data_IF_492076157136
#
_entry.id   IF_492076157136
#
_cell.length_a   1.000
_cell.length_b   1.000
_cell.length_c   1.000
_cell.angle_alpha   90.00
_cell.angle_beta   90.00
_cell.angle_gamma   90.00
#
_symmetry.space_group_name_H-M   'P 1'
#
loop_
_entity.id
_entity.type
_entity.pdbx_description
1 polymer ?
#
# COMPACT_ATOMS: atom_id res chain seq x y z
N UNK A 1 -40.53 -17.89 -4.31
CA UNK A 1 -39.43 -17.65 -5.15
C UNK A 1 -38.19 -17.55 -4.37
N UNK A 2 -37.03 -18.27 -4.95
CA UNK A 2 -35.97 -18.40 -4.20
C UNK A 2 -35.47 -17.20 -3.49
N UNK A 3 -35.26 -17.22 -2.28
CA UNK A 3 -34.27 -15.61 -1.74
C UNK A 3 -32.77 -16.07 -2.37
N UNK A 4 -32.86 -14.73 -2.92
CA UNK A 4 -31.86 -14.47 -3.49
C UNK A 4 -30.54 -14.10 -2.61
N UNK A 5 -29.56 -14.97 -2.49
CA UNK A 5 -28.52 -15.01 -0.74
C UNK A 5 -27.42 -14.04 -1.55
N UNK A 6 -27.34 -12.99 -0.55
CA UNK A 6 -26.18 -12.08 -0.70
C UNK A 6 -24.85 -12.84 -1.28
N UNK A 7 -24.02 -12.52 -1.63
CA UNK A 7 -22.98 -12.57 -2.44
C UNK A 7 -21.82 -13.10 -1.41
N UNK A 8 -21.44 -14.06 -1.17
CA UNK A 8 -20.58 -14.63 -0.20
C UNK A 8 -19.00 -14.04 -0.26
N UNK A 9 -19.01 -12.83 -1.29
CA UNK A 9 -17.54 -11.62 -0.86
C UNK A 9 -17.93 -10.50 -0.21
N UNK A 10 -19.74 -10.00 -0.37
CA UNK A 10 -20.38 -9.26 0.14
C UNK A 10 -20.55 -9.44 1.60
N UNK A 11 -20.98 -10.78 1.73
CA UNK A 11 -20.97 -11.14 3.23
C UNK A 11 -19.90 -11.24 4.28
N UNK A 12 -18.42 -11.73 3.77
CA UNK A 12 -17.46 -11.71 4.17
C UNK A 12 -16.76 -9.99 4.76
N UNK A 13 -16.71 -9.67 3.65
CA UNK A 13 -16.84 -7.88 4.29
C UNK A 13 -17.52 -7.27 5.08
N UNK A 14 -18.81 -7.70 5.37
CA UNK A 14 -20.03 -7.08 6.53
C UNK A 14 -19.64 -7.76 7.41
N UNK A 15 -19.25 -9.41 7.42
CA UNK A 15 -19.40 -9.81 8.62
C UNK A 15 -17.72 -9.59 9.14
N UNK A 16 -16.84 -9.23 8.50
CA UNK A 16 -14.93 -8.83 8.95
C UNK A 16 -14.83 -7.70 9.41
N UNK A 17 -15.73 -5.95 8.70
CA UNK A 17 -16.16 -5.24 9.23
C UNK A 17 -16.11 -5.03 10.79
N UNK A 18 -17.74 -5.99 10.65
CA UNK A 18 -17.94 -5.74 12.09
C UNK A 18 -17.22 -6.96 13.17
N UNK A 19 -16.70 -6.99 12.69
CA UNK A 19 -16.33 -8.12 13.46
C UNK A 19 -17.31 -9.12 14.11
N UNK A 20 -17.99 -9.20 13.71
CA UNK A 20 -19.19 -10.51 13.98
C UNK A 20 -19.80 -9.57 15.37
N UNK A 21 -19.97 -8.25 15.97
CA UNK A 21 -19.97 -7.06 16.45
C UNK A 21 -21.79 -6.48 16.15
N UNK A 22 -22.56 -6.56 16.81
CA UNK A 22 -23.78 -6.34 16.30
C UNK A 22 -23.97 -4.57 16.64
N UNK A 23 -24.39 -3.74 15.32
CA UNK A 23 -24.04 -2.57 15.50
C UNK A 23 -24.99 -1.65 16.52
N UNK A 24 -26.44 -1.88 16.49
CA UNK A 24 -27.03 -1.17 17.66
C UNK A 24 -26.41 -1.49 18.94
N UNK A 25 -26.52 -3.17 19.33
CA UNK A 25 -26.03 -2.98 20.41
C UNK A 25 -24.67 -2.36 21.07
N UNK A 26 -23.62 -1.91 20.13
CA UNK A 26 -23.06 -1.18 20.21
C UNK A 26 -23.32 0.34 20.40
N UNK A 27 -23.97 0.90 19.40
CA UNK A 27 -24.28 2.29 19.31
C UNK A 27 -25.31 2.94 20.28
N UNK A 28 -26.62 1.75 21.15
CA UNK A 28 -27.45 1.72 22.22
C UNK A 28 -26.43 1.91 23.50
N UNK A 29 -26.12 1.38 23.76
CA UNK A 29 -25.36 0.63 25.22
C UNK A 29 -23.72 0.32 25.08
N UNK A 30 -22.93 0.57 23.61
CA UNK A 30 -21.39 0.18 24.05
C UNK A 30 -20.92 -1.83 24.15
N UNK A 31 -22.20 -2.44 23.74
CA UNK A 31 -21.82 -3.76 24.15
C UNK A 31 -20.38 -4.02 23.10
N UNK A 32 -19.53 -4.40 22.88
CA UNK A 32 -18.28 -5.03 22.16
C UNK A 32 -18.48 -6.31 21.98
N UNK A 33 -18.93 -6.98 22.07
CA UNK A 33 -19.17 -8.84 22.63
C UNK A 33 -19.27 -9.20 21.29
N UNK A 34 -18.87 -10.37 20.38
CA UNK A 34 -19.11 -10.85 19.38
C UNK A 34 -20.39 -11.66 19.49
N UNK A 35 -21.00 -12.06 19.00
CA UNK A 35 -22.34 -12.25 18.75
C UNK A 35 -23.36 -13.16 17.93
N UNK A 36 -24.24 -14.08 18.00
CA UNK A 36 -25.26 -15.01 17.25
C UNK A 36 -25.81 -13.37 16.16
N UNK A 37 -25.66 -13.73 14.84
CA UNK A 37 -26.24 -12.94 14.05
C UNK A 37 -26.17 -12.88 13.26
N UNK A 38 -27.72 -11.91 11.86
CA UNK A 38 -27.18 -12.33 11.06
C UNK A 38 -26.87 -10.57 10.17
N UNK A 39 -27.25 -10.80 8.61
CA UNK A 39 -27.05 -9.31 8.05
C UNK A 39 -28.59 -9.08 7.63
N UNK A 40 -28.79 -7.87 8.09
CA UNK A 40 -30.28 -7.21 7.64
C UNK A 40 -29.75 -6.33 6.52
N UNK A 41 -30.60 -6.47 5.51
CA UNK A 41 -31.02 -5.00 4.31
C UNK A 41 -31.86 -4.06 4.98
N UNK A 42 -31.19 -2.77 5.42
CA UNK A 42 -31.61 -2.04 6.01
C UNK A 42 -32.94 -1.33 5.21
N UNK A 43 -32.97 -0.94 4.35
CA UNK A 43 -34.39 -0.97 3.32
C UNK A 43 -35.37 -2.12 3.25
N UNK A 44 -35.33 -2.82 4.09
CA UNK A 44 -35.83 -3.98 3.56
C UNK A 44 -36.12 -4.32 1.94
N UNK A 45 -35.58 -4.19 1.43
CA UNK A 45 -35.27 -5.02 0.05
C UNK A 45 -33.96 -6.02 0.10
N UNK A 46 -34.67 -7.08 0.72
CA UNK A 46 -33.37 -8.42 0.07
C UNK A 46 -32.40 -8.58 -1.42
N UNK A 47 -32.70 -7.54 -2.12
CA UNK A 47 -31.69 -7.83 -3.39
C UNK A 47 -31.55 -6.73 -3.66
N UNK A 48 -31.00 -5.52 -2.44
CA UNK A 48 -30.75 -4.50 -2.43
C UNK A 48 -29.02 -4.93 -1.67
N UNK A 49 -27.81 -5.37 -2.29
CA UNK A 49 -26.53 -5.59 -1.49
C UNK A 49 -25.94 -5.12 -1.57
N UNK A 50 -26.23 -3.83 -2.02
CA UNK A 50 -25.03 -2.53 -1.67
C UNK A 50 -24.52 -2.35 0.16
N UNK A 51 -23.43 -2.60 0.33
CA UNK A 51 -22.62 -2.38 1.14
C UNK A 51 -22.93 -1.44 2.30
N UNK A 52 -23.49 -0.50 1.95
CA UNK A 52 -24.20 0.53 2.56
C UNK A 52 -25.96 0.18 2.91
N UNK A 53 -26.38 -0.39 2.42
CA UNK A 53 -27.50 -1.44 2.73
C UNK A 53 -27.11 -2.28 3.67
N UNK A 54 -26.09 -2.70 3.80
CA UNK A 54 -26.22 -4.15 4.85
C UNK A 54 -25.34 -3.86 6.34
N UNK A 55 -26.02 -4.21 7.71
CA UNK A 55 -25.63 -4.36 8.93
C UNK A 55 -25.50 -5.55 9.31
N UNK A 56 -24.73 -6.10 10.40
CA UNK A 56 -24.36 -7.24 10.98
C UNK A 56 -25.19 -6.71 12.48
N UNK A 57 -26.22 -7.82 12.76
CA UNK A 57 -27.10 -7.20 14.00
C UNK A 57 -26.72 -8.75 14.46
N UNK A 58 -26.95 -8.82 16.32
CA UNK A 58 -27.85 -9.90 16.84
C UNK A 58 -29.14 -10.46 16.48
N UNK A 59 -29.63 -11.67 17.06
CA UNK A 59 -30.67 -11.61 16.64
C UNK A 59 -32.23 -10.92 17.40
N UNK A 60 -31.67 -10.73 18.72
CA UNK A 60 -32.47 -9.64 19.27
C UNK A 60 -33.08 -8.42 18.60
N UNK A 61 -31.83 -7.53 18.34
CA UNK A 61 -31.56 -6.39 17.19
C UNK A 61 -32.19 -6.61 16.14
N UNK A 62 -31.80 -7.59 15.20
CA UNK A 62 -32.50 -7.79 14.22
C UNK A 62 -34.48 -7.59 14.45
N UNK A 63 -34.57 -8.40 15.21
CA UNK A 63 -36.04 -8.89 15.53
C UNK A 63 -36.88 -7.24 15.54
N UNK A 64 -35.94 -6.80 16.20
CA UNK A 64 -36.36 -4.95 16.80
C UNK A 64 -36.20 -4.31 15.80
N UNK A 65 -35.29 -4.32 14.77
CA UNK A 65 -35.47 -3.71 13.55
C UNK A 65 -36.37 -3.88 12.69
N UNK A 66 -36.51 -4.96 12.54
CA UNK A 66 -37.87 -5.69 11.55
C UNK A 66 -39.09 -5.26 11.74
N UNK A 67 -39.53 -5.25 13.47
CA UNK A 67 -40.70 -4.87 13.90
C UNK A 67 -41.08 -3.02 13.60
N UNK A 68 -42.72 -3.61 13.28
CA UNK A 68 -43.33 -2.33 13.38
C UNK A 68 -44.24 -1.81 14.56
N UNK A 69 -43.88 -1.15 15.53
CA UNK A 69 -44.76 -1.23 16.68
C UNK A 69 -45.82 0.04 16.69
N UNK A 70 -46.98 0.01 17.39
CA UNK A 70 -47.88 1.60 17.54
C UNK A 70 -47.48 2.25 18.73
N UNK A 71 -46.48 1.66 19.64
CA UNK A 71 -46.34 2.45 21.04
C UNK A 71 -44.79 2.78 20.82
N UNK A 72 -43.98 2.41 20.65
CA UNK A 72 -43.10 3.60 20.53
C UNK A 72 -42.49 3.73 18.94
N UNK A 73 -41.47 4.65 18.90
CA UNK A 73 -40.58 4.91 17.63
C UNK A 73 -39.83 3.75 17.68
N UNK A 74 -40.09 2.90 16.12
CA UNK A 74 -39.10 1.78 16.09
C UNK A 74 -37.43 2.55 15.81
N UNK A 75 -36.61 1.70 15.52
CA UNK A 75 -34.80 2.19 15.32
C UNK A 75 -35.26 2.59 13.69
N UNK A 76 -34.64 3.94 13.21
CA UNK A 76 -34.38 4.19 11.82
C UNK A 76 -33.12 4.01 10.78
N UNK A 77 -33.23 3.51 9.92
CA UNK A 77 -32.00 3.37 9.29
C UNK A 77 -31.02 3.86 9.35
N UNK A 78 -31.52 5.71 9.35
CA UNK A 78 -30.04 6.89 9.47
C UNK A 78 -29.19 5.89 10.75
N UNK A 79 -30.30 5.56 11.93
CA UNK A 79 -29.71 5.98 13.47
C UNK A 79 -28.66 4.38 12.90
N UNK A 80 -29.15 3.20 12.62
CA UNK A 80 -27.98 2.09 12.29
C UNK A 80 -27.28 2.20 11.50
N UNK A 81 -27.59 2.68 10.30
CA UNK A 81 -26.19 3.56 9.55
C UNK A 81 -25.17 4.27 9.82
N UNK A 82 -25.51 5.13 10.90
CA UNK A 82 -24.76 5.56 11.84
C UNK A 82 -23.98 4.76 12.86
N UNK A 83 -24.73 3.72 13.98
CA UNK A 83 -24.22 3.30 14.59
C UNK A 83 -23.38 2.07 14.40
N UNK A 84 -23.42 1.59 12.90
CA UNK A 84 -22.48 1.12 12.12
C UNK A 84 -21.15 2.02 11.93
N UNK A 85 -21.22 2.89 11.44
CA UNK A 85 -20.07 3.34 11.31
C UNK A 85 -19.31 3.80 12.68
N UNK A 86 -20.22 4.62 13.54
CA UNK A 86 -19.08 4.42 14.77
C UNK A 86 -18.60 3.00 15.27
N UNK A 87 -18.74 1.52 14.79
CA UNK A 87 -18.71 0.22 15.25
C UNK A 87 -17.99 -0.03 14.32
N UNK A 88 -16.87 0.12 13.41
CA UNK A 88 -16.27 0.20 12.64
C UNK A 88 -15.27 0.79 12.38
N UNK A 89 -15.60 2.37 12.86
CA UNK A 89 -14.12 3.07 13.64
C UNK A 89 -13.37 2.81 14.68
N UNK A 90 -14.66 1.77 15.94
CA UNK A 90 -13.98 1.86 16.83
C UNK A 90 -12.88 0.41 16.16
N UNK A 91 -13.46 -0.37 15.83
CA UNK A 91 -13.07 -2.25 15.33
C UNK A 91 -11.82 -1.46 14.63
N UNK A 92 -11.35 -0.35 13.69
CA UNK A 92 -10.12 0.02 13.08
C UNK A 92 -9.22 0.56 14.31
N UNK A 93 -9.45 0.90 14.85
CA UNK A 93 -8.48 1.76 16.10
C UNK A 93 -8.22 0.70 17.10
N UNK A 94 -9.32 -0.51 17.43
CA UNK A 94 -8.51 -1.38 18.40
C UNK A 94 -7.78 -2.22 17.49
N UNK A 95 -7.69 -2.36 16.39
CA UNK A 95 -6.84 -3.16 15.20
C UNK A 95 -5.43 -2.31 15.27
N UNK A 96 -5.51 -1.20 14.88
CA UNK A 96 -4.19 -0.50 14.99
C UNK A 96 -3.74 -0.71 15.91
N UNK A 97 -4.06 -0.34 17.23
CA UNK A 97 -3.35 -0.64 19.12
C UNK A 97 -2.86 -1.57 18.78
N UNK A 98 -3.19 -2.78 19.02
CA UNK A 98 -2.89 -4.22 18.91
C UNK A 98 -1.78 -4.32 17.80
N UNK A 99 -1.49 -3.97 16.45
CA UNK A 99 -0.74 -3.54 15.46
C UNK A 99 0.72 -2.85 16.59
N UNK A 100 0.22 -1.67 16.58
CA UNK A 100 1.56 -1.36 17.31
C UNK A 100 1.82 -1.59 18.24
N UNK A 101 1.40 -2.17 19.04
CA UNK A 101 1.91 -3.00 20.46
C UNK A 101 2.55 -4.26 20.51
N UNK A 102 2.03 -4.96 19.11
CA UNK A 102 3.02 -5.95 18.86
C UNK A 102 4.34 -5.46 18.12
N UNK A 103 4.04 -4.40 17.16
CA UNK A 103 4.88 -4.33 16.29
C UNK A 103 6.20 -3.67 17.72
N UNK A 104 5.94 -3.17 18.74
CA UNK A 104 6.62 -2.48 20.37
C UNK A 104 7.47 -3.47 20.72
N UNK A 105 6.57 -5.06 20.94
CA UNK A 105 7.16 -5.90 21.75
C UNK A 105 8.12 -6.70 20.90
N UNK A 106 7.94 -6.74 19.51
CA UNK A 106 8.94 -7.20 18.42
C UNK A 106 10.30 -6.69 18.54
N UNK A 107 9.98 -5.23 18.22
CA UNK A 107 11.22 -3.79 18.39
C UNK A 107 11.93 -4.17 19.93
N UNK A 108 11.55 -4.80 20.62
CA UNK A 108 12.13 -4.44 22.31
C UNK A 108 12.62 -6.08 22.02
N UNK A 109 11.97 -7.22 21.53
CA UNK A 109 12.79 -8.25 21.35
C UNK A 109 13.86 -8.29 20.52
N UNK A 110 13.86 -7.12 19.43
CA UNK A 110 15.01 -7.27 18.87
C UNK A 110 16.36 -6.32 19.24
N UNK A 111 15.97 -5.40 19.79
CA UNK A 111 16.72 -5.10 21.18
C UNK A 111 17.74 -5.33 21.96
N UNK A 112 16.79 -6.65 22.41
CA UNK A 112 17.55 -7.68 23.40
C UNK A 112 18.53 -8.42 23.10
N UNK A 113 18.10 -9.08 21.73
CA UNK A 113 18.90 -9.74 20.64
C UNK A 113 20.31 -9.10 20.07
N UNK A 114 20.21 -8.33 20.07
CA UNK A 114 21.11 -7.48 19.42
C UNK A 114 21.98 -6.96 20.46
N UNK A 115 21.78 -6.54 21.72
CA UNK A 115 22.43 -6.75 22.83
C UNK A 115 23.29 -7.87 22.72
N UNK A 116 22.66 -8.92 23.50
CA UNK A 116 23.31 -10.01 23.71
C UNK A 116 24.38 -10.39 22.31
N UNK A 117 23.96 -10.02 21.24
CA UNK A 117 24.92 -10.64 20.19
C UNK A 117 25.82 -9.78 20.38
N UNK A 118 26.30 -8.31 20.49
CA UNK A 118 26.98 -7.11 21.03
C UNK A 118 28.33 -7.79 21.93
N UNK A 119 27.89 -8.04 22.98
CA UNK A 119 28.29 -8.43 24.68
C UNK A 119 29.36 -9.87 23.84
N UNK A 120 28.21 -10.47 23.48
CA UNK A 120 29.13 -12.25 22.91
C UNK A 120 30.53 -11.71 21.64
N UNK A 121 30.47 -10.96 20.96
CA UNK A 121 31.70 -10.57 20.05
C UNK A 121 32.42 -9.72 20.70
N UNK A 122 32.26 -8.83 21.50
CA UNK A 122 33.42 -8.29 22.49
C UNK A 122 34.05 -9.31 23.53
N UNK A 123 33.24 -10.21 23.78
CA UNK A 123 34.27 -11.34 24.83
C UNK A 123 34.97 -12.76 23.97
N UNK A 124 35.05 -12.89 23.11
CA UNK A 124 35.43 -14.01 21.58
C UNK A 124 36.95 -13.55 21.14
N UNK A 125 37.59 -12.53 21.41
CA UNK A 125 38.82 -11.94 20.40
C UNK A 125 40.10 -12.85 20.92
N UNK A 126 40.60 -13.79 19.72
CA UNK A 126 42.15 -13.69 20.16
C UNK A 126 42.65 -12.97 19.08
N UNK A 127 43.49 -12.49 19.66
CA UNK A 127 44.55 -11.71 18.81
C UNK A 127 45.19 -12.53 17.84
N UNK A 128 45.28 -12.49 16.68
CA UNK A 128 46.16 -12.96 15.65
C UNK A 128 46.05 -11.58 14.47
N UNK A 129 47.47 -11.39 14.16
CA UNK A 129 47.37 -10.34 12.83
C UNK A 129 47.70 -11.09 11.67
N UNK A 130 46.56 -10.47 10.53
CA UNK A 130 46.54 -10.86 9.25
C UNK A 130 47.01 -9.70 8.20
N UNK A 131 47.73 -10.24 7.72
CA UNK A 131 48.36 -9.91 6.38
C UNK A 131 47.28 -8.41 5.36
N UNK A 132 47.74 -7.06 5.52
CA UNK A 132 47.69 -6.11 4.62
C UNK A 132 46.99 -6.51 2.97
N UNK A 133 47.59 -7.66 2.93
CA UNK A 133 47.42 -8.40 0.96
C UNK A 133 46.27 -8.75 1.27
N UNK A 134 45.32 -9.23 2.44
CA UNK A 134 43.81 -10.00 1.76
C UNK A 134 43.10 -8.65 2.10
N UNK A 135 43.38 -7.48 2.43
CA UNK A 135 42.01 -6.08 2.10
C UNK A 135 42.15 -5.56 1.09
N UNK A 136 43.04 -5.81 -0.56
CA UNK A 136 43.00 -5.61 -1.68
C UNK A 136 41.78 -6.39 -2.43
N UNK A 137 41.43 -8.07 -1.90
CA UNK A 137 40.54 -8.81 -2.88
C UNK A 137 39.21 -8.47 -3.03
N UNK A 138 38.78 -7.99 -1.92
CA UNK A 138 37.30 -7.38 -1.61
C UNK A 138 36.75 -6.34 -2.18
N UNK A 139 37.63 -5.16 -2.62
CA UNK A 139 36.99 -4.39 -3.59
C UNK A 139 37.36 -4.82 -4.99
N UNK A 140 36.43 -5.22 -5.09
CA UNK A 140 36.30 -5.97 -6.97
C UNK A 140 34.93 -5.99 -7.22
N UNK A 141 34.07 -5.47 -7.39
CA UNK A 141 33.56 -5.03 -8.94
C UNK A 141 33.85 -3.03 -8.91
N UNK A 142 34.83 -2.72 -8.87
CA UNK A 142 35.52 -1.72 -9.17
C UNK A 142 35.16 -1.62 -10.96
N UNK A 143 33.74 -1.45 -11.43
CA UNK A 143 33.19 -0.89 -12.81
C UNK A 143 32.92 0.67 -12.10
N UNK A 144 32.98 1.71 -12.49
CA UNK A 144 32.91 2.92 -12.67
C UNK A 144 30.98 2.83 -12.93
N UNK A 145 30.89 3.80 -12.07
CA UNK A 145 28.97 3.58 -12.08
C UNK A 145 28.99 4.21 -13.52
N UNK A 146 28.05 3.60 -14.48
CA UNK A 146 27.83 4.25 -15.87
C UNK A 146 26.88 4.71 -15.46
N UNK A 147 26.77 6.52 -14.84
CA UNK A 147 26.47 7.95 -15.03
C UNK A 147 26.13 8.22 -16.55
N UNK A 148 25.73 7.56 -17.39
CA UNK A 148 25.52 8.13 -18.80
C UNK A 148 24.28 8.69 -18.61
N UNK A 149 24.18 9.68 -19.38
CA UNK A 149 22.43 10.55 -19.45
C UNK A 149 22.67 11.23 -21.16
N UNK A 150 22.23 10.87 -22.03
CA UNK A 150 21.56 11.24 -23.02
C UNK A 150 21.46 12.46 -22.71
N UNK A 151 21.00 13.87 -22.25
CA UNK A 151 20.79 15.16 -21.54
C UNK A 151 21.78 15.62 -20.84
N UNK A 152 23.36 14.65 -19.97
CA UNK A 152 24.35 15.26 -19.17
C UNK A 152 23.69 15.78 -18.22
N UNK A 153 22.92 15.21 -17.30
CA UNK A 153 22.35 15.07 -16.54
C UNK A 153 23.73 14.04 -15.04
N UNK A 154 23.84 14.90 -14.04
CA UNK A 154 24.76 14.56 -13.32
C UNK A 154 24.08 13.47 -12.44
N UNK A 155 24.41 12.26 -12.03
CA UNK A 155 23.45 11.81 -11.34
C UNK A 155 24.61 10.91 -9.98
N UNK A 156 25.63 12.04 -9.69
CA UNK A 156 26.71 11.97 -8.64
C UNK A 156 25.87 11.68 -7.03
N UNK A 157 25.22 12.93 -7.23
CA UNK A 157 24.26 13.08 -5.84
C UNK A 157 23.34 12.11 -5.35
N UNK A 158 22.40 11.49 -6.78
CA UNK A 158 21.71 10.08 -6.35
C UNK A 158 22.49 8.72 -6.41
N UNK A 159 23.90 8.90 -6.71
CA UNK A 159 24.57 7.59 -6.58
C UNK A 159 25.04 7.99 -5.07
N UNK A 160 25.61 9.13 -4.29
CA UNK A 160 26.23 9.18 -3.59
C UNK A 160 25.29 8.95 -2.33
N UNK A 161 23.68 9.94 -2.56
CA UNK A 161 22.73 9.27 -1.05
C UNK A 161 22.06 7.92 -1.16
N UNK A 162 22.28 7.13 -1.99
CA UNK A 162 22.32 5.48 -2.15
C UNK A 162 23.22 4.78 -1.51
N UNK A 163 24.38 5.43 -1.42
CA UNK A 163 25.94 4.75 -0.89
C UNK A 163 25.67 4.34 0.06
N UNK A 164 24.84 5.85 0.92
CA UNK A 164 24.50 6.60 2.26
C UNK A 164 24.00 5.72 2.87
N UNK A 165 22.50 4.84 2.07
CA UNK A 165 21.31 4.02 2.55
C UNK A 165 20.19 5.75 3.09
N UNK A 166 20.78 6.77 2.30
CA UNK A 166 19.35 7.83 2.85
C UNK A 166 18.45 7.64 1.81
N UNK A 167 17.60 6.84 1.70
CA UNK A 167 16.85 6.19 1.12
C UNK A 167 15.99 7.59 0.93
N UNK A 168 14.99 8.55 1.72
CA UNK A 168 14.64 9.40 1.71
C UNK A 168 14.85 11.23 0.73
N UNK A 169 16.10 10.94 1.08
CA UNK A 169 17.09 11.94 -0.09
C UNK A 169 16.70 11.00 -1.25
N UNK A 170 17.40 10.07 -1.67
CA UNK A 170 17.57 9.24 -2.52
C UNK A 170 16.52 9.55 -3.03
N UNK A 171 14.93 9.38 -2.95
CA UNK A 171 13.73 9.13 -3.43
C UNK A 171 13.77 10.54 -4.05
N UNK A 172 13.53 11.56 -3.23
CA UNK A 172 13.33 13.40 -3.64
C UNK A 172 14.32 13.38 -4.36
N UNK A 173 15.53 13.16 -4.60
CA UNK A 173 16.44 12.91 -5.73
C UNK A 173 16.03 12.73 -7.07
N UNK A 174 15.78 11.25 -7.24
CA UNK A 174 14.86 10.69 -8.19
C UNK A 174 13.87 11.57 -9.16
N UNK A 175 13.06 11.88 -7.86
CA UNK A 175 11.72 12.84 -8.38
C UNK A 175 12.26 14.17 -8.70
N UNK A 176 13.27 14.53 -8.38
CA UNK A 176 13.72 15.70 -8.68
C UNK A 176 14.39 15.70 -10.17
N UNK A 177 15.32 15.05 -10.40
CA UNK A 177 15.53 14.47 -11.76
C UNK A 177 14.59 14.23 -12.80
N UNK A 178 13.63 13.51 -12.47
CA UNK A 178 12.69 13.01 -13.16
C UNK A 178 11.59 14.48 -14.03
N UNK A 179 11.46 14.86 -12.89
CA UNK A 179 10.80 16.59 -13.10
C UNK A 179 11.64 17.36 -13.79
N UNK A 180 12.89 17.55 -13.53
CA UNK A 180 13.56 18.77 -14.02
C UNK A 180 14.14 18.37 -15.55
N UNK A 181 13.88 17.03 -15.95
CA UNK A 181 14.07 16.78 -17.70
C UNK A 181 12.74 17.06 -18.19
N UNK A 182 11.75 17.04 -17.46
CA UNK A 182 10.67 17.29 -18.34
C UNK A 182 9.28 18.45 -17.65
N UNK A 183 9.35 19.62 -18.12
CA UNK A 183 8.02 20.24 -17.86
C UNK A 183 7.05 19.30 -17.29
N UNK A 184 5.92 19.70 -16.18
CA UNK A 184 5.26 19.12 -15.81
C UNK A 184 4.32 17.43 -16.57
N UNK A 185 4.63 18.18 -17.88
CA UNK A 185 3.45 17.35 -18.85
C UNK A 185 3.86 16.02 -19.58
N UNK A 186 4.48 15.73 -19.54
CA UNK A 186 5.56 14.77 -20.70
C UNK A 186 6.82 13.45 -20.75
N UNK A 187 6.82 13.21 -19.44
CA UNK A 187 7.22 12.03 -19.15
C UNK A 187 7.66 10.67 -19.45
N UNK A 188 6.31 10.65 -21.00
CA UNK A 188 6.16 9.96 -22.01
C UNK A 188 7.82 9.66 -22.82
N UNK A 189 8.56 10.70 -23.10
CA UNK A 189 9.68 10.96 -24.11
C UNK A 189 10.89 11.08 -23.07
N UNK A 190 10.40 10.60 -21.72
CA UNK A 190 12.26 10.23 -21.10
C UNK A 190 13.25 9.40 -21.43
N UNK A 191 13.74 10.03 -21.71
CA UNK A 191 15.16 8.92 -22.51
C UNK A 191 15.50 7.84 -21.97
N UNK A 192 15.43 7.03 -22.64
CA UNK A 192 16.09 5.18 -22.14
C UNK A 192 17.37 5.11 -21.08
N UNK A 193 18.18 5.81 -21.61
CA UNK A 193 19.44 5.50 -21.03
C UNK A 193 19.53 6.34 -19.40
N UNK A 194 19.09 7.47 -19.40
CA UNK A 194 18.97 8.06 -18.18
C UNK A 194 17.78 7.40 -17.17
N UNK A 195 17.07 6.51 -17.58
CA UNK A 195 15.97 5.72 -17.06
C UNK A 195 16.46 4.57 -16.54
N UNK A 196 17.42 4.39 -17.26
CA UNK A 196 18.48 2.72 -17.18
C UNK A 196 19.42 3.41 -16.05
N UNK A 197 20.37 4.55 -15.96
CA UNK A 197 21.06 4.93 -15.15
C UNK A 197 20.20 5.20 -13.57
N UNK A 198 18.91 5.92 -13.77
CA UNK A 198 18.47 6.18 -12.40
C UNK A 198 18.03 4.26 -11.74
N UNK A 199 17.51 3.48 -12.59
CA UNK A 199 17.19 2.30 -12.44
C UNK A 199 18.53 1.43 -11.93
N UNK A 200 19.23 1.33 -12.22
CA UNK A 200 20.71 0.63 -12.30
C UNK A 200 21.15 0.81 -11.10
N UNK A 201 20.85 2.46 -10.63
CA UNK A 201 21.48 2.51 -9.33
C UNK A 201 20.65 2.23 -8.27
N UNK A 202 19.75 2.31 -7.96
CA UNK A 202 18.60 2.05 -7.10
C UNK A 202 18.70 0.41 -6.97
N UNK A 203 19.18 -0.01 -8.43
CA UNK A 203 19.30 -1.81 -7.99
C UNK A 203 20.56 -2.19 -7.12
N UNK A 204 21.40 -1.47 -7.53
CA UNK A 204 22.79 -1.38 -7.03
C UNK A 204 23.25 -1.66 -5.79
N UNK A 205 22.24 -0.65 -5.14
CA UNK A 205 22.54 0.55 -3.92
C UNK A 205 21.31 -0.64 -3.24
N UNK A 206 20.52 -0.47 -3.37
CA UNK A 206 19.39 -1.50 -2.60
C UNK A 206 19.24 -2.98 -2.70
N UNK A 207 20.76 -3.99 -3.02
CA UNK A 207 20.41 -5.30 -3.29
C UNK A 207 19.28 -5.74 -4.23
N UNK A 208 19.18 -5.16 -5.44
CA UNK A 208 18.39 -5.55 -6.66
C UNK A 208 17.05 -5.47 -5.74
N UNK A 209 16.49 -5.01 -5.17
CA UNK A 209 15.14 -4.50 -4.03
C UNK A 209 14.32 -3.68 -4.62
N UNK A 210 14.74 -2.49 -5.19
CA UNK A 210 14.03 -1.32 -5.45
C UNK A 210 14.82 -0.86 -6.66
N UNK A 211 14.00 -0.39 -7.32
CA UNK A 211 14.02 0.46 -9.24
C UNK A 211 12.70 0.59 -9.66
N UNK A 212 12.79 0.59 -10.68
CA UNK A 212 11.39 0.92 -11.82
C UNK A 212 11.75 -0.55 -12.49
N UNK A 213 12.59 -1.41 -12.91
CA UNK A 213 12.53 -2.45 -13.56
C UNK A 213 11.94 -3.63 -12.53
N UNK A 214 12.15 -3.30 -11.04
CA UNK A 214 11.50 -4.18 -10.44
C UNK A 214 10.11 -3.99 -10.10
N UNK A 215 9.65 -2.92 -9.92
CA UNK A 215 8.16 -2.55 -10.11
C UNK A 215 7.71 -3.04 -10.74
N UNK A 216 7.81 -2.90 -12.17
CA UNK A 216 7.45 -3.24 -13.13
C UNK A 216 7.28 -5.08 -13.16
N UNK A 217 8.33 -5.47 -12.74
CA UNK A 217 7.93 -7.08 -12.63
C UNK A 217 7.07 -7.46 -12.05
N UNK A 218 6.53 -6.54 -10.57
CA UNK A 218 5.50 -6.77 -9.90
C UNK A 218 4.09 -6.23 -10.56
N UNK A 219 4.13 -5.39 -11.31
CA UNK A 219 3.37 -5.01 -12.50
C UNK A 219 2.99 -6.24 -13.40
N UNK A 220 3.81 -6.70 -14.21
CA UNK A 220 3.33 -7.71 -14.76
C UNK A 220 3.22 -9.35 -14.15
N UNK A 221 3.54 -9.61 -13.33
CA UNK A 221 2.93 -10.38 -12.37
C UNK A 221 1.60 -10.32 -12.07
N UNK A 222 0.97 -9.06 -11.28
CA UNK A 222 -0.08 -8.87 -10.80
C UNK A 222 -1.18 -8.74 -11.94
N UNK A 223 -0.72 -8.40 -13.73
CA UNK A 223 -1.41 -8.47 -14.20
C UNK A 223 -1.84 -9.62 -15.30
N UNK A 224 -0.40 -10.40 -15.43
CA UNK A 224 -0.34 -12.01 -16.25
C UNK A 224 -1.65 -12.30 -16.83
N UNK A 225 -2.13 -13.11 -15.41
CA UNK A 225 -3.70 -13.83 -16.04
C UNK A 225 -4.65 -12.93 -15.91
N UNK A 226 -4.72 -11.30 -16.39
CA UNK A 226 -5.86 -10.99 -16.02
C UNK A 226 -5.99 -10.72 -17.47
N UNK A 227 -7.99 -10.55 -17.15
CA UNK A 227 -8.66 -10.49 -18.58
C UNK A 227 -8.09 -8.98 -19.23
N UNK A 228 -7.82 -7.96 -18.25
CA UNK A 228 -7.73 -6.39 -18.03
C UNK A 228 -6.22 -6.25 -18.68
N UNK A 229 -6.07 -5.53 -18.92
CA UNK A 229 -4.69 -4.83 -19.25
C UNK A 229 -4.30 -3.79 -18.69
N UNK A 230 -3.13 -3.33 -18.14
CA UNK A 230 -3.32 -2.12 -16.93
C UNK A 230 -3.76 -0.83 -17.54
N UNK A 231 -3.40 -0.53 -19.08
CA UNK A 231 -4.13 0.12 -19.64
C UNK A 231 -5.56 0.15 -19.87
N UNK A 232 -6.39 -0.59 -20.45
CA UNK A 232 -7.73 -1.28 -19.80
C UNK A 232 -8.32 -1.10 -18.52
N UNK A 233 -7.51 -1.57 -17.48
CA UNK A 233 -7.80 -1.08 -16.55
C UNK A 233 -7.75 0.44 -15.75
N UNK A 234 -6.77 1.47 -16.34
CA UNK A 234 -6.92 2.93 -16.06
C UNK A 234 -8.00 3.57 -17.08
N UNK A 235 -8.91 3.40 -18.39
CA UNK A 235 -9.60 3.95 -18.98
C UNK A 235 -11.36 4.40 -18.40
N UNK A 236 -11.44 3.36 -17.22
CA UNK A 236 -12.68 3.53 -16.98
C UNK A 236 -13.62 4.92 -16.11
N UNK A 237 -12.22 5.83 -16.23
CA UNK A 237 -12.18 7.39 -16.26
C UNK A 237 -13.33 8.24 -16.19
N UNK A 238 -14.61 7.18 -17.16
CA UNK A 238 -15.58 7.95 -16.86
C UNK A 238 -17.18 7.07 -15.84
N UNK A 239 -16.51 5.88 -15.05
CA UNK A 239 -17.29 5.43 -13.99
C UNK A 239 -16.93 6.89 -12.76
N UNK A 240 -15.11 7.03 -12.84
CA UNK A 240 -14.55 7.59 -11.96
C UNK A 240 -15.15 9.07 -11.23
N UNK A 241 -16.01 9.27 -12.36
CA UNK A 241 -17.26 10.98 -12.01
C UNK A 241 -18.05 10.86 -10.71
N UNK A 242 -18.06 9.74 -10.41
CA UNK A 242 -19.30 9.32 -9.76
C UNK A 242 -18.78 8.65 -7.88
N UNK A 243 -17.72 8.93 -7.71
CA UNK A 243 -17.10 8.33 -6.56
C UNK A 243 -16.61 9.25 -5.30
N UNK A 244 -17.38 9.61 -4.23
CA UNK A 244 -16.96 10.94 -3.31
C UNK A 244 -15.57 10.46 -2.41
N UNK A 245 -15.45 9.04 -2.57
CA UNK A 245 -14.18 8.90 -1.92
C UNK A 245 -13.08 8.41 -2.61
N UNK A 246 -11.59 8.60 -2.45
CA UNK A 246 -10.57 8.32 -3.34
C UNK A 246 -10.12 7.35 -3.22
N UNK A 247 -10.10 6.60 -2.58
CA UNK A 247 -9.56 4.85 -2.36
C UNK A 247 -10.67 3.93 -3.20
N UNK A 248 -11.76 4.45 -3.28
CA UNK A 248 -12.68 3.61 -4.34
C UNK A 248 -12.38 3.83 -6.11
N UNK A 249 -11.24 4.70 -6.63
CA UNK A 249 -10.59 5.05 -7.81
C UNK A 249 -9.71 4.25 -8.73
N UNK A 250 -9.14 2.82 -8.10
CA UNK A 250 -8.29 2.37 -8.54
C UNK A 250 -9.16 0.91 -8.37
N UNK A 251 -8.97 0.35 -9.30
CA UNK A 251 -9.40 -1.07 -10.31
C UNK A 251 -8.76 -2.13 -9.18
N UNK A 252 -9.32 -3.34 -8.65
CA UNK A 252 -8.84 -4.23 -7.98
C UNK A 252 -7.22 -4.75 -7.75
N UNK A 253 -6.59 -5.00 -9.40
CA UNK A 253 -5.96 -5.12 -9.77
C UNK A 253 -4.59 -3.78 -9.50
N UNK A 254 -5.66 -2.68 -9.44
CA UNK A 254 -3.99 -1.33 -9.00
C UNK A 254 -3.93 -1.76 -7.60
N UNK A 255 -5.32 -2.02 -7.12
CA UNK A 255 -5.08 -2.32 -5.40
C UNK A 255 -4.28 -3.24 -5.11
N UNK A 256 -3.72 -4.83 -5.75
CA UNK A 256 -3.21 -5.87 -5.68
C UNK A 256 -1.16 -5.75 -5.44
N UNK A 257 -1.50 -4.43 -7.18
CA UNK A 257 0.02 -3.90 -7.25
C UNK A 257 0.31 -2.87 -6.27
N UNK A 258 -0.42 -2.04 -5.39
CA UNK A 258 -0.22 -1.59 -4.53
C UNK A 258 0.20 -2.20 -3.32
N UNK A 259 -0.14 -3.44 -2.83
CA UNK A 259 -0.28 -4.24 -1.81
C UNK A 259 0.98 -4.80 -2.00
N UNK A 260 1.27 -5.57 -3.35
CA UNK A 260 2.29 -5.83 -3.61
C UNK A 260 3.95 -5.35 -3.17
N UNK A 261 3.70 -3.69 -3.42
CA UNK A 261 4.59 -3.06 -3.48
C UNK A 261 4.33 -2.31 -2.01
N UNK A 262 3.77 -2.28 -1.06
CA UNK A 262 3.47 -2.22 0.21
C UNK A 262 2.75 -0.80 0.07
N UNK A 263 2.45 -0.09 -1.25
CA UNK A 263 2.26 0.91 -1.17
C UNK A 263 -0.02 1.37 -1.30
N UNK A 264 -0.74 -0.04 -0.74
CA UNK A 264 -1.87 -0.10 -0.10
C UNK A 264 -1.91 -1.16 0.64
N UNK A 265 -2.61 -0.67 2.01
CA UNK A 265 -2.96 -1.49 2.84
C UNK A 265 -4.35 -0.69 3.26
N UNK A 266 -4.77 -1.82 4.18
CA UNK A 266 -6.02 -1.38 5.09
C UNK A 266 -7.25 -0.79 4.30
N UNK A 267 -7.32 -0.97 2.89
CA UNK A 267 -8.47 -0.37 1.43
C UNK A 267 -7.83 1.21 1.32
N UNK A 268 -6.42 1.45 1.98
CA UNK A 268 -6.04 2.74 1.88
C UNK A 268 -4.90 2.91 0.64
N UNK A 269 -4.41 3.95 0.29
CA UNK A 269 -3.56 4.11 -0.85
C UNK A 269 -2.90 4.75 0.51
N UNK A 270 -1.37 4.21 0.93
CA UNK A 270 -0.66 4.87 1.69
C UNK A 270 0.00 6.61 1.41
N UNK A 271 -0.76 7.68 1.96
CA UNK A 271 -0.49 9.20 2.01
C UNK A 271 1.05 9.40 2.64
N UNK A 272 1.99 9.32 3.63
CA UNK A 272 3.20 8.91 3.62
C UNK A 272 3.85 7.83 3.81
N UNK A 273 5.05 7.98 3.08
CA UNK A 273 6.09 7.19 3.16
C UNK A 273 6.86 6.87 4.28
N UNK A 274 7.11 5.48 4.45
CA UNK A 274 8.05 5.05 5.83
C UNK A 274 9.39 4.98 5.44
N UNK A 275 9.76 6.04 5.56
CA UNK A 275 11.37 6.07 4.95
C UNK A 275 12.55 5.51 6.60
N UNK A 276 11.83 4.93 7.16
CA UNK A 276 12.93 4.46 8.76
C UNK A 276 13.78 3.57 8.04
N UNK A 277 14.57 3.39 8.93
CA UNK A 277 15.78 2.64 8.99
C UNK A 277 15.35 0.98 8.55
N UNK A 278 14.44 0.62 8.68
CA UNK A 278 13.56 -0.71 8.52
C UNK A 278 13.36 -0.78 7.01
N UNK A 279 13.81 0.84 6.05
CA UNK A 279 13.43 0.64 4.55
C UNK A 279 14.07 -0.91 4.00
N UNK A 280 14.95 -1.14 4.15
CA UNK A 280 15.45 -2.33 3.47
C UNK A 280 14.62 -3.47 4.12
N UNK A 281 13.49 -3.57 4.99
CA UNK A 281 12.58 -4.75 5.00
C UNK A 281 11.29 -4.74 4.24
N UNK A 282 11.15 -3.52 3.69
CA UNK A 282 9.87 -3.15 3.03
C UNK A 282 10.09 -4.19 1.42
N UNK A 283 8.72 -4.18 0.69
CA UNK A 283 8.52 -4.94 0.04
C UNK A 283 9.12 -4.65 -1.40
N UNK A 284 9.55 -5.81 -2.83
CA UNK A 284 10.62 -5.81 -3.33
C UNK A 284 9.96 -4.32 -4.09
N UNK A 285 10.30 -3.30 -4.93
CA UNK A 285 9.84 -2.13 -5.52
C UNK A 285 9.42 -1.12 -5.16
N UNK A 286 9.47 -1.14 -3.43
CA UNK A 286 8.79 -0.54 -2.67
C UNK A 286 9.22 1.21 -2.71
N UNK A 287 10.49 1.34 -4.02
CA UNK A 287 11.53 2.79 -4.36
C UNK A 287 11.81 2.26 -5.52
N UNK A 288 12.17 3.48 -6.25
CA UNK A 288 11.44 4.92 -5.85
C UNK A 288 10.25 4.97 -6.10
N UNK A 289 9.87 6.97 -5.79
CA UNK A 289 8.27 6.87 -5.70
C UNK A 289 8.30 8.08 -6.59
N UNK A 290 7.48 7.81 -8.03
CA UNK A 290 7.27 8.96 -8.99
C UNK A 290 5.69 8.84 -9.05
N UNK A 291 5.07 9.43 -7.60
CA UNK A 291 3.67 9.93 -8.04
C UNK A 291 2.52 8.65 -6.71
N UNK A 292 2.86 8.69 -5.37
CA UNK A 292 2.16 8.05 -4.43
C UNK A 292 1.19 9.34 -4.11
N UNK A 293 0.46 9.17 -3.75
CA UNK A 293 -1.11 10.15 -3.54
C UNK A 293 -0.81 11.70 -3.34
N UNK A 294 0.11 11.64 -2.10
CA UNK A 294 0.15 13.76 -2.31
C UNK A 294 0.49 13.96 -3.44
N UNK A 295 1.41 13.12 -4.14
CA UNK A 295 2.01 13.79 -5.74
C UNK A 295 0.94 14.33 -6.48
N UNK A 296 -0.40 13.39 -6.61
CA UNK A 296 -1.26 13.48 -7.55
C UNK A 296 -2.28 14.54 -7.22
N UNK A 297 -1.92 15.31 -6.31
CA UNK A 297 -2.31 16.58 -6.50
C UNK A 297 -1.91 17.65 -6.77
N UNK A 298 -0.56 17.67 -7.09
CA UNK A 298 -0.04 18.83 -8.05
C UNK A 298 0.15 18.87 -9.21
N UNK A 299 -0.53 18.14 -9.94
CA UNK A 299 -0.99 18.03 -11.15
C UNK A 299 -2.32 18.55 -11.86
N UNK A 300 -2.81 20.25 -12.27
CA UNK A 300 -3.90 20.38 -12.51
C UNK A 300 -4.49 20.05 -13.73
N UNK A 301 -3.79 18.78 -14.31
CA UNK A 301 -4.19 18.28 -15.91
C UNK A 301 -5.20 17.21 -15.81
N UNK A 302 -5.64 17.35 -16.59
CA UNK A 302 -7.07 15.96 -16.97
C UNK A 302 -6.23 14.83 -16.91
N UNK A 303 -4.98 14.36 -16.41
CA UNK A 303 -4.21 13.06 -16.98
C UNK A 303 -3.76 12.60 -15.51
N UNK A 304 -3.94 11.94 -14.95
CA UNK A 304 -3.70 11.11 -13.34
C UNK A 304 -1.95 10.92 -13.89
N UNK A 305 -1.16 11.39 -12.68
CA UNK A 305 0.19 10.90 -12.74
C UNK A 305 0.06 9.30 -12.69
N UNK A 306 -0.76 8.39 -12.44
CA UNK A 306 -1.08 7.15 -12.44
C UNK A 306 -0.45 6.31 -14.17
N UNK A 307 -1.79 7.30 -14.96
CA UNK A 307 -1.30 6.69 -16.24
C UNK A 307 0.07 7.35 -16.87
N UNK A 308 0.84 8.03 -16.52
CA UNK A 308 2.19 8.78 -17.05
C UNK A 308 3.19 7.43 -16.14
N UNK A 309 2.75 7.04 -14.92
CA UNK A 309 3.78 5.83 -14.55
C UNK A 309 4.07 4.76 -14.98
N UNK A 310 2.57 4.36 -15.32
CA UNK A 310 2.44 3.27 -15.74
C UNK A 310 3.19 3.11 -17.69
N UNK A 311 2.55 4.20 -18.18
CA UNK A 311 3.38 4.16 -19.51
C UNK A 311 5.11 4.25 -19.47
N UNK A 312 6.09 5.25 -18.30
CA UNK A 312 7.15 5.26 -18.03
C UNK A 312 7.69 3.22 -17.47
N UNK A 313 6.86 2.85 -17.15
CA UNK A 313 7.65 1.55 -16.76
C UNK A 313 7.27 0.18 -17.80
N UNK A 314 6.58 0.39 -18.69
CA UNK A 314 6.75 -0.06 -20.19
C UNK A 314 7.63 0.26 -20.86
N UNK A 315 8.53 0.99 -21.05
CA UNK A 315 9.71 1.59 -21.60
C UNK A 315 10.87 1.03 -21.43
N UNK A 316 11.22 0.57 -19.73
CA UNK A 316 12.20 -0.29 -19.35
C UNK A 316 12.07 -1.51 -20.11
N UNK A 317 13.22 -2.45 -20.41
CA UNK A 317 13.06 -3.98 -20.84
C UNK A 317 13.29 -4.55 -19.70
N UNK A 318 12.52 -6.08 -19.71
CA UNK A 318 12.69 -7.16 -18.82
C UNK A 318 13.76 -7.13 -18.59
N UNK A 319 14.30 -7.07 -17.33
CA UNK A 319 16.03 -7.16 -16.79
C UNK A 319 16.10 -8.69 -16.28
N UNK A 320 16.48 -9.32 -17.54
CA UNK A 320 17.02 -11.02 -17.68
C UNK A 320 17.85 -11.28 -16.53
N UNK A 321 17.50 -11.89 -15.39
CA UNK A 321 18.71 -12.38 -14.75
C UNK A 321 19.82 -12.87 -15.42
#
# INVERSE_FOLDING_TARGET
>A
MARKTIPSSIEIEVLTQSARRCCICFGLYHKFDVVKGQIAHLDQDNTNNKLDNLAFLCLDCHDEYDSKTSQSKGLMQQEVKRYRKLLYQEISSLRNRRRTQAEGLIADEYKEVASQTMERQQASSPSETLNQDTLKQVSSSNQPDSLSSELGKDYRSLRDLLVENNWQAADRETMSLMREVFGKEDIKNFPIVDLQTIDGLWLKYSNNRFGFSVQRRVLEYTFRDSKVTPETCLSDYEMLKCLEDYSDRFSERWRIFGENLGWYNQDQWIMVIDYSHNVVNKPEGYLPLLGVAPQLRLVQTKRSMVHWWWVLLLRLKPWKL
#
